data_IF_739359307019
#
_entry.id   IF_739359307019
#
_cell.length_a   1.000
_cell.length_b   1.000
_cell.length_c   1.000
_cell.angle_alpha   90.00
_cell.angle_beta   90.00
_cell.angle_gamma   90.00
#
_symmetry.space_group_name_H-M   'P 1'
#
loop_
_entity.id
_entity.type
_entity.pdbx_description
1 polymer ?
#
# COMPACT_ATOMS: atom_id res chain seq x y z
N UNK A 1 -11.08 7.58 8.49
CA UNK A 1 -10.13 6.43 8.47
C UNK A 1 -10.35 5.84 7.02
N UNK A 2 -10.12 6.33 6.50
CA UNK A 2 -9.90 6.18 4.46
C UNK A 2 -9.25 7.24 4.26
N UNK A 3 -8.21 7.78 4.17
CA UNK A 3 -7.13 8.64 4.09
C UNK A 3 -6.37 7.91 3.06
N UNK A 4 -5.48 8.26 2.00
CA UNK A 4 -4.72 7.97 0.88
C UNK A 4 -3.78 8.98 0.54
N UNK A 5 -2.67 8.91 0.85
CA UNK A 5 -1.51 9.69 0.98
C UNK A 5 -0.26 8.90 -0.16
N UNK A 6 -0.18 9.39 -1.52
CA UNK A 6 1.15 9.20 -2.16
C UNK A 6 2.14 10.31 -1.59
N UNK A 7 3.55 9.56 -1.46
CA UNK A 7 4.55 9.74 -1.34
C UNK A 7 5.72 9.62 -2.33
N UNK A 8 6.80 10.04 -2.82
CA UNK A 8 7.16 10.49 -3.98
C UNK A 8 8.55 10.25 -3.17
N UNK A 9 9.20 9.86 -1.98
CA UNK A 9 10.27 9.83 -1.08
C UNK A 9 9.32 9.22 0.24
N UNK A 10 9.75 8.30 0.44
CA UNK A 10 9.24 7.64 1.66
C UNK A 10 10.14 6.65 2.30
N UNK A 11 10.60 6.96 3.18
CA UNK A 11 11.85 6.22 4.06
C UNK A 11 11.10 5.13 5.67
N UNK A 12 11.16 4.04 5.18
CA UNK A 12 10.65 3.14 6.45
C UNK A 12 10.82 3.97 8.47
N UNK A 13 10.26 4.04 9.02
CA UNK A 13 10.97 3.96 10.11
C UNK A 13 12.04 3.00 11.30
N UNK A 14 12.93 3.56 11.72
CA UNK A 14 13.98 2.52 11.36
C UNK A 14 14.94 2.00 10.80
N UNK A 15 14.71 2.72 9.41
CA UNK A 15 16.06 2.60 8.80
C UNK A 15 16.92 3.33 8.89
N UNK A 16 18.10 3.13 8.22
CA UNK A 16 19.73 4.29 8.61
C UNK A 16 19.38 5.05 7.85
N UNK A 17 19.78 6.00 7.95
CA UNK A 17 19.87 7.55 7.37
C UNK A 17 20.39 7.60 6.25
N UNK A 18 21.66 6.91 5.63
CA UNK A 18 21.84 6.72 4.30
C UNK A 18 21.00 5.40 3.02
N UNK A 19 19.77 4.76 3.79
CA UNK A 19 18.57 4.61 2.91
C UNK A 19 18.17 4.85 1.90
N UNK A 20 18.49 4.19 0.93
CA UNK A 20 17.20 5.04 -0.27
C UNK A 20 16.06 5.36 -0.14
N UNK A 21 15.21 5.85 -0.28
CA UNK A 21 13.99 6.42 -0.22
C UNK A 21 13.14 6.01 -1.43
N UNK A 22 11.89 5.36 -0.99
CA UNK A 22 11.24 4.77 -2.25
C UNK A 22 10.07 5.29 -2.32
N UNK A 23 9.09 5.16 -3.66
CA UNK A 23 7.94 5.66 -3.74
C UNK A 23 7.12 4.89 -3.02
N UNK A 24 6.20 5.32 -2.63
CA UNK A 24 4.94 5.08 -1.48
C UNK A 24 3.60 5.57 -1.75
N UNK A 25 2.67 4.96 -0.90
CA UNK A 25 0.98 4.51 -0.74
C UNK A 25 0.83 4.54 0.82
N UNK A 26 0.20 5.67 1.05
CA UNK A 26 0.11 5.20 2.79
C UNK A 26 -1.55 5.45 2.88
N UNK A 27 -1.84 4.30 3.14
CA UNK A 27 -3.14 3.64 3.26
C UNK A 27 -3.71 3.70 4.40
N UNK A 28 -4.48 4.36 5.01
CA UNK A 28 -5.58 4.37 6.60
C UNK A 28 -6.47 2.80 6.53
N UNK A 29 -6.37 1.81 7.67
CA UNK A 29 -6.97 1.20 7.98
C UNK A 29 -8.39 0.56 6.85
N UNK A 30 -9.52 1.65 6.88
CA UNK A 30 -10.44 1.30 6.51
C UNK A 30 -10.41 1.73 5.21
N UNK A 31 -9.89 2.05 4.14
CA UNK A 31 -9.27 2.32 2.73
C UNK A 31 -9.77 0.94 2.30
N UNK A 32 -10.77 1.42 0.80
CA UNK A 32 -11.07 0.24 -0.07
C UNK A 32 -9.59 0.54 -0.91
N UNK A 33 -9.69 -0.23 -2.32
CA UNK A 33 -9.01 -0.71 -3.69
C UNK A 33 -9.34 0.95 -4.17
N UNK A 34 -10.52 1.14 -4.46
CA UNK A 34 -11.06 2.18 -5.23
C UNK A 34 -10.26 3.30 -4.95
N UNK A 35 -9.96 3.66 -3.69
CA UNK A 35 -9.23 5.01 -3.32
C UNK A 35 -8.10 5.02 -3.43
N UNK A 36 -7.16 4.60 -3.22
CA UNK A 36 -5.46 3.70 -3.56
C UNK A 36 -5.59 4.37 -5.20
N UNK A 37 -6.40 3.49 -6.04
CA UNK A 37 -5.91 3.93 -7.60
C UNK A 37 -5.88 4.87 -7.80
N UNK A 38 -7.62 5.80 -6.94
CA UNK A 38 -7.59 7.20 -7.90
C UNK A 38 -6.16 7.96 -7.06
N UNK A 39 -5.89 7.96 -5.95
CA UNK A 39 -4.46 8.81 -5.64
C UNK A 39 -3.40 8.21 -6.35
N UNK A 40 -2.74 6.86 -6.69
CA UNK A 40 -1.91 6.99 -7.37
C UNK A 40 -2.15 6.45 -8.80
N UNK A 41 -2.81 6.29 -9.15
CA UNK A 41 -2.96 5.53 -10.59
C UNK A 41 -3.53 6.80 -11.70
N UNK A 42 -4.95 7.30 -11.16
CA UNK A 42 -5.42 8.46 -11.60
C UNK A 42 -4.77 10.00 -11.92
N UNK A 43 -4.38 10.26 -10.18
CA UNK A 43 -3.65 11.25 -9.71
C UNK A 43 -1.75 11.30 -10.27
N UNK A 44 -1.49 10.70 -9.56
CA UNK A 44 0.23 10.43 -10.20
C UNK A 44 0.61 9.79 -11.10
N UNK A 45 -0.28 9.53 -11.96
CA UNK A 45 0.05 8.58 -13.28
C UNK A 45 0.93 7.50 -11.99
N UNK A 46 1.28 6.13 -11.31
CA UNK A 46 1.58 5.14 -10.96
C UNK A 46 1.16 3.99 -11.05
N UNK A 47 1.30 3.22 -10.39
CA UNK A 47 1.03 1.73 -10.30
C UNK A 47 0.87 1.90 -8.70
N UNK A 48 0.08 0.99 -8.03
CA UNK A 48 -0.07 0.09 -6.84
C UNK A 48 -0.19 -1.22 -6.72
N UNK A 49 0.43 -1.88 -6.44
CA UNK A 49 -0.23 -3.57 -6.18
C UNK A 49 -1.34 -3.77 -5.14
N UNK A 50 -2.22 -4.34 -6.00
CA UNK A 50 -3.72 -4.40 -5.05
C UNK A 50 -4.56 -5.50 -6.17
N UNK A 51 -5.84 -5.24 -5.53
CA UNK A 51 -6.87 -6.31 -6.20
C UNK A 51 -7.58 -6.26 -7.48
N UNK A 52 -8.02 -7.42 -7.70
CA UNK A 52 -9.31 -6.63 -8.95
C UNK A 52 -10.87 -6.27 -8.53
N UNK A 53 -11.09 -6.59 -7.32
CA UNK A 53 -12.20 -6.12 -6.51
C UNK A 53 -12.26 -4.74 -5.85
N UNK A 54 -12.34 -3.79 -6.49
CA UNK A 54 -12.39 -2.48 -5.96
C UNK A 54 -12.65 -2.29 -3.97
N UNK A 55 -13.78 -3.10 -3.91
CA UNK A 55 -14.38 -2.52 -2.84
C UNK A 55 -13.38 -3.24 -1.71
N UNK A 56 -12.47 -4.31 -1.51
CA UNK A 56 -11.68 -5.14 -0.90
C UNK A 56 -10.65 -3.57 -0.22
N UNK A 57 -10.39 -3.89 1.52
CA UNK A 57 -9.67 -3.09 1.88
C UNK A 57 -8.17 -3.03 1.77
N UNK A 58 -7.81 -1.82 1.40
CA UNK A 58 -6.16 -2.44 0.93
C UNK A 58 -5.37 -2.10 1.90
N UNK A 59 -5.68 -1.85 3.55
CA UNK A 59 -4.81 -2.00 4.41
C UNK A 59 -5.58 -3.19 5.39
N UNK A 60 -6.54 -3.93 4.76
CA UNK A 60 -7.02 -5.07 5.81
C UNK A 60 -6.11 -6.40 5.41
N UNK A 61 -7.26 -7.34 5.43
CA UNK A 61 -7.58 -9.31 5.14
C UNK A 61 -6.18 -9.10 3.89
N UNK A 62 -6.72 -8.22 2.54
CA UNK A 62 -6.33 -8.45 1.44
C UNK A 62 -4.49 -8.43 2.01
N UNK A 63 -4.46 -7.33 2.00
CA UNK A 63 -2.61 -7.24 2.44
C UNK A 63 -2.02 -8.02 3.37
N UNK A 64 -2.75 -8.17 4.67
CA UNK A 64 -2.24 -9.17 5.75
C UNK A 64 -2.23 -10.72 5.08
N UNK A 65 -3.32 -11.28 4.45
CA UNK A 65 -3.24 -12.25 3.63
C UNK A 65 -2.53 -12.55 2.37
N UNK A 66 -1.72 -11.73 2.11
CA UNK A 66 -1.43 -12.17 0.76
C UNK A 66 -1.34 -11.44 -0.28
N UNK A 67 -2.96 -11.74 -1.00
CA UNK A 67 -3.06 -10.37 -1.77
C UNK A 67 -3.11 -10.57 -3.14
N UNK A 68 -4.00 -11.24 -4.31
CA UNK A 68 -3.15 -11.47 -5.46
C UNK A 68 -4.35 -10.34 -6.26
N UNK A 69 -3.39 -9.74 -7.39
CA UNK A 69 -4.25 -9.34 -8.58
C UNK A 69 -3.60 -9.67 -9.42
N UNK A 70 -4.67 -8.94 -10.88
CA UNK A 70 -3.42 -9.10 -12.26
C UNK A 70 -2.03 -9.01 -12.76
N UNK A 71 -1.12 -8.35 -11.88
CA UNK A 71 -0.13 -8.11 -12.15
C UNK A 71 1.13 -8.65 -10.91
N UNK A 72 0.28 -9.68 -10.51
CA UNK A 72 1.05 -10.41 -8.96
C UNK A 72 2.19 -11.37 -9.92
N UNK A 73 2.06 -11.55 -10.91
CA UNK A 73 3.20 -12.40 -11.38
C UNK A 73 4.70 -11.40 -11.82
N UNK A 74 4.32 -10.49 -11.87
CA UNK A 74 5.21 -9.20 -12.30
C UNK A 74 5.70 -8.42 -11.10
N UNK A 75 4.67 -8.48 -10.41
CA UNK A 75 5.32 -7.23 -8.81
C UNK A 75 5.12 -8.01 -7.61
N UNK A 76 5.06 -9.67 -7.40
CA UNK A 76 4.68 -9.90 -5.74
C UNK A 76 3.24 -9.87 -6.21
N UNK A 77 2.89 -10.18 -4.57
CA UNK A 77 1.51 -10.05 -3.86
C UNK A 77 1.47 -8.65 -3.30
N UNK A 78 -0.12 -8.56 -2.89
CA UNK A 78 0.23 -7.08 -2.00
C UNK A 78 0.89 -6.81 -0.72
N UNK A 79 0.88 -7.80 0.10
CA UNK A 79 1.99 -8.17 0.98
C UNK A 79 3.16 -8.11 0.86
N UNK A 80 3.73 -8.51 -0.19
CA UNK A 80 5.35 -8.54 -0.73
C UNK A 80 5.09 -7.22 -0.86
N UNK A 81 4.57 -6.16 -0.94
CA UNK A 81 4.34 -4.85 -1.63
C UNK A 81 4.19 -3.90 -0.16
N UNK A 82 4.09 -4.16 0.78
CA UNK A 82 4.33 -3.82 2.36
C UNK A 82 5.91 -2.93 2.53
N UNK A 83 5.88 -2.06 3.11
CA UNK A 83 7.48 -1.26 3.37
C UNK A 83 7.05 -1.40 4.68
N UNK A 84 5.85 -0.75 5.88
CA UNK A 84 5.67 -0.17 6.93
C UNK A 84 4.02 -0.33 7.21
N UNK A 85 3.91 -0.92 8.29
CA UNK A 85 2.40 -0.79 8.76
C UNK A 85 2.50 -0.33 10.54
N UNK A 86 1.54 0.47 10.82
CA UNK A 86 1.38 1.03 12.27
C UNK A 86 0.14 0.03 13.00
N UNK A 87 0.43 -0.20 13.76
CA UNK A 87 -0.64 -1.14 14.39
C UNK A 87 -0.79 -0.78 15.99
N UNK A 88 -1.74 -1.22 16.58
CA UNK A 88 -2.04 -1.62 17.91
C UNK A 88 -1.82 -2.65 18.43
N UNK A 89 -0.73 -3.36 19.68
CA UNK A 89 -0.70 -4.46 20.06
C UNK A 89 -1.84 -4.90 21.55
N UNK A 90 -2.18 -5.72 21.47
CA UNK A 90 -3.37 -6.05 22.39
C UNK A 90 -2.58 -6.23 23.98
N UNK A 91 -1.53 -5.35 24.10
CA UNK A 91 -1.16 -5.19 25.44
C UNK A 91 -1.76 -4.83 26.66
#
# INVERSE_FOLDING_TARGET
MNQVRFESEFTPQGCPQQEKSVQAVTVSAGTQWIHAYDEVTNKHGRYVQGGGCTTVGAAGGFTQGGGFGSFSKKYGTGAAGVVQAEIVAAS
#
